data_IF_729222083984
#
_entry.id   IF_729222083984
#
_cell.length_a   1.000
_cell.length_b   1.000
_cell.length_c   1.000
_cell.angle_alpha   90.00
_cell.angle_beta   90.00
_cell.angle_gamma   90.00
#
_symmetry.space_group_name_H-M   'P 1'
#
loop_
_entity.id
_entity.type
_entity.pdbx_description
1 polymer ?
#
# COMPACT_ATOMS: atom_id res chain seq x y z
N UNK A 1 18.65 13.69 8.59
CA UNK A 1 18.35 11.89 8.51
C UNK A 1 17.20 11.62 8.36
N UNK A 2 16.15 11.86 9.22
CA UNK A 2 14.54 11.42 9.52
C UNK A 2 13.44 11.25 8.64
N UNK A 3 13.71 12.88 8.19
CA UNK A 3 12.95 13.76 7.15
C UNK A 3 12.90 12.66 5.75
N UNK A 4 14.51 12.75 5.67
CA UNK A 4 14.10 12.07 4.16
C UNK A 4 13.62 10.45 3.79
N UNK A 5 13.90 9.97 5.25
CA UNK A 5 13.33 8.54 4.96
C UNK A 5 11.38 8.81 5.14
N UNK A 6 10.93 9.81 5.79
CA UNK A 6 9.44 9.68 6.02
C UNK A 6 9.11 10.11 4.47
N UNK A 7 9.69 11.38 3.65
CA UNK A 7 9.60 11.06 2.59
C UNK A 7 9.61 10.23 1.49
N UNK A 8 10.29 9.47 1.58
CA UNK A 8 10.42 8.07 0.91
C UNK A 8 9.29 7.16 1.12
N UNK A 9 9.20 7.17 2.22
CA UNK A 9 7.85 6.20 3.13
C UNK A 9 6.52 6.20 2.70
N UNK A 10 6.34 8.00 2.79
CA UNK A 10 4.83 8.91 1.71
C UNK A 10 5.06 8.57 0.45
N UNK A 11 5.74 8.60 -0.63
CA UNK A 11 6.11 8.42 -1.78
C UNK A 11 5.91 6.87 -2.18
N UNK A 12 6.17 5.86 -1.73
CA UNK A 12 6.42 4.15 -2.14
C UNK A 12 4.56 3.91 -1.62
N UNK A 13 4.60 4.43 -0.47
CA UNK A 13 2.85 4.19 0.69
C UNK A 13 2.01 4.70 -1.12
N UNK A 14 2.01 5.91 -1.78
CA UNK A 14 1.21 6.76 -2.59
C UNK A 14 1.21 5.61 -4.09
N UNK A 15 2.71 5.52 -4.37
CA UNK A 15 2.96 4.91 -5.18
C UNK A 15 1.75 3.29 -5.28
N UNK A 16 2.03 2.65 -4.04
CA UNK A 16 1.37 1.74 -3.93
C UNK A 16 -0.30 1.63 -3.86
N UNK A 17 -0.80 2.64 -3.36
CA UNK A 17 -2.36 3.14 -2.98
C UNK A 17 -2.88 3.51 -4.33
N UNK A 18 -2.10 4.35 -5.29
CA UNK A 18 -2.46 4.30 -6.94
C UNK A 18 -2.37 3.22 -7.36
N UNK A 19 -1.58 1.94 -7.38
CA UNK A 19 -1.80 0.53 -8.13
C UNK A 19 -2.66 0.05 -7.23
N UNK A 20 -3.10 -0.77 -6.28
CA UNK A 20 -4.34 -1.27 -5.76
C UNK A 20 -5.40 -0.70 -6.43
N UNK A 21 -5.45 0.70 -6.56
CA UNK A 21 -6.48 1.24 -7.07
C UNK A 21 -6.82 1.01 -8.21
N UNK A 22 -5.63 0.75 -9.40
CA UNK A 22 -6.37 0.51 -10.46
C UNK A 22 -6.07 -1.37 -10.95
N UNK A 23 -6.22 -2.27 -9.72
CA UNK A 23 -6.38 -3.33 -9.48
C UNK A 23 -7.81 -3.74 -10.07
N UNK A 24 -7.76 -4.54 -11.48
CA UNK A 24 -9.43 -5.13 -11.92
C UNK A 24 -10.33 -5.13 -11.03
N UNK A 25 -11.54 -4.99 -11.32
CA UNK A 25 -12.77 -5.36 -10.47
C UNK A 25 -13.25 -6.73 -10.32
N UNK A 26 -12.76 -7.15 -11.39
CA UNK A 26 -12.51 -9.18 -11.96
C UNK A 26 -11.59 -9.49 -11.21
N UNK A 27 -10.56 -8.89 -10.38
CA UNK A 27 -9.61 -9.93 -10.18
C UNK A 27 -9.88 -11.03 -9.16
N UNK A 28 -9.84 -11.75 -8.80
CA UNK A 28 -10.03 -12.34 -6.95
C UNK A 28 -9.86 -11.99 -5.86
N UNK A 29 -8.58 -11.00 -5.96
CA UNK A 29 -7.98 -10.16 -4.75
C UNK A 29 -8.81 -8.55 -4.98
N UNK A 30 -9.44 -8.19 -5.66
CA UNK A 30 -9.97 -6.49 -5.75
C UNK A 30 -10.47 -6.31 -4.46
N UNK A 31 -11.48 -7.37 -3.71
CA UNK A 31 -11.93 -6.71 -2.51
C UNK A 31 -10.82 -6.49 -1.53
N UNK A 32 -9.62 -7.62 -1.11
CA UNK A 32 -8.59 -7.38 -0.26
C UNK A 32 -7.87 -6.25 -1.08
N UNK A 33 -7.40 -6.49 -1.84
CA UNK A 33 -6.76 -4.62 -2.42
C UNK A 33 -7.33 -3.38 -2.26
N UNK A 34 -8.72 -3.28 -1.84
CA UNK A 34 -9.58 -1.42 -1.02
C UNK A 34 -9.23 -2.06 0.24
N UNK A 35 -9.58 -2.99 0.58
CA UNK A 35 -9.36 -2.99 2.23
C UNK A 35 -8.29 -2.10 2.27
N UNK A 36 -6.63 -2.61 1.62
CA UNK A 36 -5.72 -2.53 2.07
C UNK A 36 -5.18 -1.10 2.05
N UNK A 37 -5.71 -0.88 0.25
CA UNK A 37 -5.53 0.48 0.09
C UNK A 37 -6.21 1.64 0.94
N UNK A 38 -7.36 1.32 1.54
CA UNK A 38 -8.29 2.05 2.43
C UNK A 38 -6.94 2.33 4.17
N UNK A 39 -6.77 1.35 4.35
CA UNK A 39 -5.60 1.14 4.99
C UNK A 39 -4.48 2.46 5.11
N UNK A 40 -3.70 2.08 3.87
CA UNK A 40 -2.80 2.74 3.70
C UNK A 40 -2.70 4.28 3.33
N UNK A 41 -4.51 4.85 2.73
CA UNK A 41 -4.46 6.16 3.13
C UNK A 41 -4.49 6.94 4.29
N UNK A 42 -5.15 5.86 5.29
CA UNK A 42 -4.87 6.67 6.25
C UNK A 42 -3.51 6.68 6.96
N UNK A 43 -2.57 6.29 6.52
CA UNK A 43 -1.75 6.38 6.66
C UNK A 43 -0.82 7.70 6.26
N UNK A 44 -0.77 7.77 4.61
CA UNK A 44 -0.91 8.97 4.01
C UNK A 44 -1.05 10.31 4.93
N UNK A 45 -2.43 9.91 5.00
CA UNK A 45 -3.35 10.82 5.73
C UNK A 45 -2.65 11.60 6.76
N UNK A 46 -2.00 10.81 7.74
CA UNK A 46 -1.42 11.14 9.13
C UNK A 46 -0.21 11.52 8.88
N UNK A 47 0.80 11.24 7.70
CA UNK A 47 1.89 12.04 7.11
C UNK A 47 2.09 12.76 6.57
N UNK A 48 1.31 13.41 5.78
CA UNK A 48 0.53 14.49 5.29
C UNK A 48 0.39 15.66 5.84
N UNK A 49 -0.07 15.24 7.13
CA UNK A 49 -0.82 16.07 8.50
C UNK A 49 1.22 16.63 9.66
N UNK A 50 1.55 15.58 9.00
CA UNK A 50 3.17 15.86 9.70
C UNK A 50 3.12 15.10 11.41
N UNK A 51 2.48 14.16 11.23
CA UNK A 51 2.45 13.38 12.43
C UNK A 51 3.59 12.40 12.22
N UNK A 52 4.54 12.29 13.04
CA UNK A 52 5.27 11.39 13.39
C UNK A 52 4.94 10.05 14.01
N UNK A 53 5.14 8.67 12.66
CA UNK A 53 4.87 7.49 13.44
C UNK A 53 5.49 7.35 14.67
N UNK A 54 4.92 6.43 15.20
CA UNK A 54 6.40 5.83 16.28
C UNK A 54 6.37 4.63 15.71
N UNK A 55 6.95 3.48 16.31
CA UNK A 55 7.92 2.75 16.38
C UNK A 55 6.95 1.41 15.65
N UNK A 56 5.91 1.13 16.69
CA UNK A 56 4.53 0.70 15.90
C UNK A 56 3.98 0.77 14.94
N UNK A 57 3.64 1.89 14.45
CA UNK A 57 2.60 2.59 13.69
C UNK A 57 3.77 2.54 12.11
N UNK A 58 5.31 2.68 12.62
CA UNK A 58 6.24 2.29 11.23
C UNK A 58 6.16 1.12 11.12
N UNK A 59 6.09 -0.13 12.23
CA UNK A 59 6.18 -1.60 11.40
C UNK A 59 4.90 -1.92 10.82
N UNK A 60 3.75 -1.23 11.80
CA UNK A 60 2.09 -1.56 10.66
C UNK A 60 2.28 -1.19 9.10
N UNK A 61 2.95 -0.03 8.70
CA UNK A 61 3.23 0.43 7.55
C UNK A 61 4.07 0.14 6.96
N UNK A 62 4.88 -1.00 7.21
CA UNK A 62 6.11 -1.91 6.64
C UNK A 62 5.16 -3.30 6.26
N UNK A 63 4.49 -3.79 7.27
CA UNK A 63 2.99 -4.84 6.99
C UNK A 63 2.55 -4.25 5.81
N UNK A 64 1.52 -3.69 5.99
CA UNK A 64 0.95 -3.35 5.00
C UNK A 64 1.36 -2.97 4.23
N UNK A 65 2.32 -2.41 3.53
CA UNK A 65 3.41 -2.62 2.22
C UNK A 65 3.59 -3.78 1.71
N UNK A 66 4.20 -4.44 2.58
CA UNK A 66 4.86 -6.09 1.98
C UNK A 66 2.87 -6.62 1.81
N UNK A 67 1.98 -6.54 1.95
CA UNK A 67 0.97 -7.23 1.92
C UNK A 67 0.40 -6.49 0.56
N UNK A 68 0.49 -4.89 0.58
CA UNK A 68 0.03 -4.80 -0.76
C UNK A 68 0.79 -5.24 -2.14
N UNK A 69 2.50 -5.11 -2.04
CA UNK A 69 2.94 -5.91 -3.17
C UNK A 69 2.64 -7.48 -3.27
N UNK A 70 2.21 -8.28 -2.27
CA UNK A 70 1.74 -9.33 -2.65
C UNK A 70 0.42 -9.65 -2.92
N UNK A 71 -0.22 -8.83 -2.73
CA UNK A 71 -1.80 -8.68 -3.22
C UNK A 71 -1.59 -8.39 -5.36
N UNK A 72 -0.66 -7.19 -5.22
CA UNK A 72 -0.32 -6.86 -6.85
C UNK A 72 0.53 -7.97 -7.08
N UNK A 73 1.40 -9.33 -6.74
CA UNK A 73 2.09 -10.31 -7.33
C UNK A 73 0.85 -11.24 -8.07
N UNK A 74 -0.07 -11.63 -6.39
CA UNK A 74 -1.18 -12.79 -7.13
C UNK A 74 -2.02 -12.42 -7.81
N UNK A 75 -2.80 -10.95 -8.30
CA UNK A 75 -2.96 -10.16 -9.09
C UNK A 75 -2.68 -10.54 -10.65
N UNK A 76 -1.25 -9.99 -10.62
CA UNK A 76 -0.24 -10.20 -12.20
C UNK A 76 -0.30 -11.43 -12.16
N UNK A 77 -0.38 -12.84 -11.06
CA UNK A 77 -0.25 -14.29 -11.66
C UNK A 77 -1.14 -14.77 -11.95
N UNK A 78 -3.00 -13.93 -11.02
CA UNK A 78 -4.22 -14.18 -11.74
C UNK A 78 -3.91 -14.24 -13.67
N UNK A 79 -3.97 -13.01 -14.09
CA UNK A 79 -3.75 -12.29 -15.43
C UNK A 79 -2.77 -13.14 -16.32
N UNK A 80 -1.53 -13.70 -15.86
CA UNK A 80 -0.98 -14.61 -16.45
C UNK A 80 -1.08 -16.01 -17.07
N UNK A 81 -2.10 -16.14 -15.64
CA UNK A 81 -2.78 -17.55 -15.72
C UNK A 81 -4.09 -18.14 -16.27
N UNK A 82 -4.74 -16.72 -16.88
CA UNK A 82 -6.02 -16.23 -17.74
C UNK A 82 -5.70 -16.53 -18.81
N UNK A 83 -3.97 -16.24 -19.15
CA UNK A 83 -3.76 -16.16 -20.56
C UNK A 83 -3.53 -17.59 -21.60
#
# INVERSE_FOLDING_TARGET
MKRVRADKDLELTRQLANRLEHLSVDSTYAHRASGLRGSLLRYIERMEAGEQLDDGAKAGLEELVQDGYTILEMAAKEIGAKR
#
